data_IF_749812156436
#
_entry.id   IF_749812156436
#
_cell.length_a   1.000
_cell.length_b   1.000
_cell.length_c   1.000
_cell.angle_alpha   90.00
_cell.angle_beta   90.00
_cell.angle_gamma   90.00
#
_symmetry.space_group_name_H-M   'P 1'
#
loop_
_entity.id
_entity.type
_entity.pdbx_description
1 polymer ?
#
# COMPACT_ATOMS: atom_id res chain seq x y z
N UNK A 1 -3.96 27.75 -36.34
CA UNK A 1 -3.97 27.10 -35.36
C UNK A 1 -4.48 26.02 -35.53
N UNK A 2 -4.70 24.90 -36.32
CA UNK A 2 -5.00 23.65 -36.43
C UNK A 2 -3.89 22.59 -36.14
N UNK A 3 -2.61 22.84 -36.08
CA UNK A 3 -1.29 22.19 -35.69
C UNK A 3 -1.15 22.30 -34.00
N UNK A 4 -1.41 23.11 -33.03
CA UNK A 4 -0.87 22.87 -32.02
C UNK A 4 -2.05 21.69 -31.15
N UNK A 5 -3.48 21.28 -31.14
CA UNK A 5 -4.30 20.55 -30.87
C UNK A 5 -3.60 18.76 -31.52
N UNK A 6 -2.95 18.77 -32.33
CA UNK A 6 -2.28 17.08 -33.01
C UNK A 6 -0.92 16.80 -32.35
N UNK A 7 -0.42 17.74 -31.60
CA UNK A 7 0.81 17.95 -30.80
C UNK A 7 0.43 17.79 -29.73
N UNK A 8 -0.16 18.55 -28.78
CA UNK A 8 -1.21 17.97 -27.71
C UNK A 8 -1.35 17.05 -27.35
N UNK A 9 -1.94 16.17 -28.22
CA UNK A 9 -2.90 15.09 -28.56
C UNK A 9 -1.96 13.87 -28.26
N UNK A 10 -0.56 14.14 -28.81
CA UNK A 10 0.49 13.28 -29.22
C UNK A 10 0.92 12.73 -27.82
N UNK A 11 1.16 14.26 -26.82
CA UNK A 11 1.87 14.18 -25.81
C UNK A 11 1.27 13.47 -24.53
N UNK A 12 -0.04 13.79 -24.62
CA UNK A 12 -1.16 13.35 -24.17
C UNK A 12 -1.28 11.56 -24.08
N UNK A 13 -1.10 11.15 -25.00
CA UNK A 13 -1.24 9.53 -25.59
C UNK A 13 0.47 8.95 -24.80
N UNK A 14 1.17 9.74 -24.91
CA UNK A 14 2.59 9.09 -24.54
C UNK A 14 2.56 8.83 -22.76
N UNK A 15 1.77 8.95 -22.18
CA UNK A 15 1.21 8.69 -20.98
C UNK A 15 0.52 7.70 -20.71
N UNK A 16 -0.43 7.98 -21.84
CA UNK A 16 -1.53 6.60 -21.17
C UNK A 16 -1.72 5.57 -20.36
N UNK A 17 -0.87 4.61 -20.92
CA UNK A 17 -0.53 3.87 -20.41
C UNK A 17 0.05 3.47 -18.81
N UNK A 18 0.81 4.78 -18.75
CA UNK A 18 1.77 5.14 -17.45
C UNK A 18 1.16 5.65 -16.43
N UNK A 19 -0.35 6.26 -16.55
CA UNK A 19 -1.00 6.41 -15.23
C UNK A 19 -2.18 6.29 -15.64
N UNK A 20 -2.55 6.20 -14.18
CA UNK A 20 -4.01 5.83 -13.92
C UNK A 20 -5.28 7.30 -14.54
N UNK A 21 -4.25 8.49 -14.45
CA UNK A 21 -5.65 9.19 -14.68
C UNK A 21 -4.46 10.68 -15.26
N UNK A 22 -5.39 11.03 -16.80
CA UNK A 22 -5.09 12.20 -17.30
C UNK A 22 -6.05 13.19 -17.47
N UNK A 23 -6.03 14.53 -17.42
CA UNK A 23 -6.76 16.07 -18.04
C UNK A 23 -5.59 16.83 -18.41
N UNK A 24 -6.36 17.76 -18.95
CA UNK A 24 -6.26 18.90 -19.87
C UNK A 24 -6.83 20.40 -19.17
N UNK A 25 -5.99 21.48 -18.79
CA UNK A 25 -6.33 22.52 -18.36
C UNK A 25 -7.33 23.35 -19.57
N UNK A 26 -8.55 23.30 -19.95
CA UNK A 26 -8.94 23.86 -20.97
C UNK A 26 -9.51 25.01 -20.93
N UNK A 27 -9.52 25.97 -19.60
CA UNK A 27 -9.80 27.09 -19.00
C UNK A 27 -9.03 27.31 -17.82
N UNK A 28 -8.20 28.55 -17.34
CA UNK A 28 -7.22 28.75 -16.78
C UNK A 28 -7.91 29.12 -15.18
N UNK A 29 -9.32 29.73 -15.63
CA UNK A 29 -9.87 29.13 -14.30
C UNK A 29 -10.45 28.23 -13.60
N UNK A 30 -10.21 27.43 -14.20
CA UNK A 30 -10.58 25.86 -13.89
C UNK A 30 -9.59 25.19 -13.53
N UNK A 31 -7.98 25.78 -13.43
CA UNK A 31 -6.89 24.55 -12.90
C UNK A 31 -6.90 24.28 -11.70
N UNK A 32 -7.55 24.97 -10.55
CA UNK A 32 -7.49 24.40 -9.26
C UNK A 32 -8.19 23.26 -9.19
N UNK A 33 -9.34 23.59 -10.09
CA UNK A 33 -10.69 22.53 -9.82
C UNK A 33 -10.21 21.31 -10.99
N UNK A 34 -9.41 21.13 -11.54
CA UNK A 34 -8.19 20.09 -12.29
C UNK A 34 -7.36 19.61 -11.72
N UNK A 35 -6.20 20.90 -10.95
CA UNK A 35 -5.18 20.16 -10.33
C UNK A 35 -6.00 19.01 -9.49
N UNK A 36 -7.11 19.60 -8.37
CA UNK A 36 -7.07 18.72 -7.57
C UNK A 36 -7.91 17.29 -7.86
N UNK A 37 -8.82 16.91 -8.87
CA UNK A 37 -9.42 15.94 -9.76
C UNK A 37 -7.76 14.66 -9.95
N UNK A 38 -6.91 15.55 -10.43
CA UNK A 38 -5.49 15.26 -10.66
C UNK A 38 -4.88 14.56 -9.71
N UNK A 39 -5.11 15.16 -8.74
CA UNK A 39 -4.39 14.74 -7.22
C UNK A 39 -5.21 13.65 -6.29
N UNK A 40 -6.59 14.15 -6.11
CA UNK A 40 -7.31 13.29 -5.94
C UNK A 40 -7.32 11.69 -6.36
N UNK A 41 -7.18 11.48 -8.44
CA UNK A 41 -7.29 10.17 -8.83
C UNK A 41 -5.68 9.83 -8.83
N UNK A 42 -4.89 10.28 -8.41
CA UNK A 42 -3.50 9.76 -8.10
C UNK A 42 -3.63 9.54 -6.70
N UNK A 43 -4.16 10.15 -5.77
CA UNK A 43 -3.70 9.36 -3.73
C UNK A 43 -5.05 7.95 -4.12
N UNK A 44 -5.89 8.34 -5.06
CA UNK A 44 -7.26 7.17 -4.75
C UNK A 44 -6.26 5.85 -5.47
N UNK A 45 -6.06 5.97 -6.65
CA UNK A 45 -5.29 4.76 -7.30
C UNK A 45 -3.88 4.49 -7.00
N UNK A 46 -3.58 5.08 -5.95
CA UNK A 46 -2.05 4.64 -5.40
C UNK A 46 -0.95 4.80 -6.88
N UNK A 47 -1.46 5.76 -7.80
CA UNK A 47 -0.44 5.48 -9.04
C UNK A 47 -0.36 7.36 -9.48
N UNK A 48 0.76 7.24 -10.61
CA UNK A 48 0.73 8.36 -11.13
C UNK A 48 -0.17 8.91 -11.82
N UNK A 49 -0.46 10.79 -11.81
CA UNK A 49 -1.35 10.90 -12.90
C UNK A 49 -0.95 12.32 -13.32
N UNK A 50 -1.17 12.71 -14.72
CA UNK A 50 -0.81 13.73 -15.50
C UNK A 50 -1.99 15.15 -15.52
N UNK A 51 -1.27 16.12 -15.51
CA UNK A 51 -2.11 16.99 -15.76
C UNK A 51 -0.91 18.13 -17.10
N UNK A 52 -1.90 18.35 -17.87
CA UNK A 52 -1.61 18.91 -19.18
C UNK A 52 -1.83 20.31 -19.14
N UNK A 53 -1.22 21.58 -18.79
CA UNK A 53 -1.19 22.57 -19.03
C UNK A 53 -0.96 23.47 -20.39
N UNK A 54 -1.67 23.42 -21.37
CA UNK A 54 -1.17 24.28 -22.46
C UNK A 54 -0.13 25.72 -22.48
N UNK A 55 0.61 25.79 -23.23
CA UNK A 55 1.83 26.85 -22.94
C UNK A 55 1.43 28.77 -22.95
N UNK A 56 0.29 28.65 -23.80
CA UNK A 56 -0.10 29.34 -23.53
C UNK A 56 -0.88 30.47 -22.10
N UNK A 57 -1.31 29.05 -21.63
CA UNK A 57 -1.98 29.43 -20.08
C UNK A 57 -0.85 29.57 -19.42
N UNK A 58 0.41 29.65 -19.43
CA UNK A 58 1.16 29.84 -18.45
C UNK A 58 2.19 31.21 -17.89
N UNK A 59 1.46 32.56 -18.60
CA UNK A 59 1.35 33.72 -18.63
C UNK A 59 -0.33 34.25 -18.36
N UNK A 60 -0.77 33.67 -18.19
CA UNK A 60 -2.34 34.44 -18.01
C UNK A 60 -2.30 34.43 -16.71
N UNK A 61 -2.94 35.58 -16.47
CA UNK A 61 -3.03 36.43 -14.94
C UNK A 61 -4.78 35.81 -14.67
N UNK A 62 -4.96 35.33 -13.86
CA UNK A 62 -6.55 34.57 -13.32
C UNK A 62 -6.74 35.33 -12.16
N UNK A 63 -7.98 35.70 -11.82
CA UNK A 63 -8.34 35.80 -10.30
C UNK A 63 -9.44 35.23 -10.09
N UNK A 64 -8.49 34.18 -9.34
CA UNK A 64 -9.47 32.97 -8.46
C UNK A 64 -9.47 32.80 -7.26
N UNK A 65 -10.46 32.28 -6.29
CA UNK A 65 -10.43 32.25 -5.13
C UNK A 65 -9.83 30.53 -5.09
N UNK A 66 -8.90 30.53 -3.98
CA UNK A 66 -8.24 29.48 -3.97
C UNK A 66 -8.71 28.15 -2.51
N UNK A 67 -9.86 27.28 -3.44
CA UNK A 67 -10.48 26.62 -2.40
C UNK A 67 -9.63 25.88 -1.05
N UNK A 68 -10.64 25.86 0.01
CA UNK A 68 -9.80 24.82 1.15
C UNK A 68 -9.24 23.62 0.75
N UNK A 69 -7.71 22.99 1.45
CA UNK A 69 -7.48 22.03 1.01
C UNK A 69 -8.94 20.98 1.76
N UNK A 70 -8.76 19.80 1.20
CA UNK A 70 -9.95 18.62 1.22
C UNK A 70 -8.97 17.38 1.62
N UNK A 71 -9.33 17.38 2.79
CA UNK A 71 -8.46 15.82 3.55
C UNK A 71 -9.12 14.92 2.96
N UNK A 72 -8.74 14.06 2.17
CA UNK A 72 -9.65 12.46 2.25
C UNK A 72 -9.37 11.60 3.02
N UNK A 73 -10.23 11.15 4.09
CA UNK A 73 -9.81 10.52 4.88
C UNK A 73 -10.62 8.80 4.01
N UNK A 74 -9.47 7.80 4.55
CA UNK A 74 -9.45 6.35 3.98
C UNK A 74 -10.41 5.63 4.87
N UNK A 75 -11.17 5.47 4.39
CA UNK A 75 -12.09 4.54 5.21
C UNK A 75 -11.52 3.20 5.93
N UNK A 76 -11.48 2.45 7.09
CA UNK A 76 -11.37 1.46 7.77
C UNK A 76 -11.99 0.50 6.92
N UNK A 77 -11.43 -0.65 6.94
CA UNK A 77 -11.91 -2.08 6.47
C UNK A 77 -13.02 -2.17 7.72
N UNK A 78 -14.06 -3.02 6.88
CA UNK A 78 -15.52 -3.73 7.24
C UNK A 78 -15.63 -4.08 8.89
N UNK A 79 -16.47 -3.73 9.83
CA UNK A 79 -16.54 -3.75 10.94
C UNK A 79 -16.39 -5.70 10.70
N UNK A 80 -17.24 -6.42 10.28
CA UNK A 80 -17.38 -7.58 10.35
C UNK A 80 -15.63 -8.29 9.98
N UNK A 81 -14.93 -7.80 9.14
CA UNK A 81 -13.82 -8.17 8.58
C UNK A 81 -12.97 -7.97 9.72
N UNK A 82 -12.62 -7.08 10.26
CA UNK A 82 -12.03 -6.69 11.58
C UNK A 82 -12.11 -7.19 12.80
N UNK A 83 -13.44 -7.73 12.78
CA UNK A 83 -14.24 -9.07 13.92
C UNK A 83 -13.39 -9.87 13.47
N UNK A 84 -13.80 -10.67 12.47
CA UNK A 84 -13.02 -11.74 12.07
C UNK A 84 -11.66 -11.94 12.02
N UNK A 85 -10.99 -11.09 12.04
CA UNK A 85 -9.71 -10.70 12.03
C UNK A 85 -9.25 -11.12 13.13
N UNK A 86 -9.94 -9.97 14.01
CA UNK A 86 -9.97 -10.50 15.76
C UNK A 86 -10.06 -11.91 15.91
N UNK A 87 -11.18 -12.37 16.09
CA UNK A 87 -11.18 -13.93 15.93
C UNK A 87 -10.08 -15.38 15.72
N UNK A 88 -9.76 -14.62 15.24
CA UNK A 88 -8.58 -15.78 14.45
C UNK A 88 -7.81 -15.27 14.62
N UNK A 89 -6.87 -14.29 14.82
CA UNK A 89 -5.78 -13.81 15.82
C UNK A 89 -6.20 -14.22 17.29
N UNK A 90 -7.18 -13.76 17.73
CA UNK A 90 -7.61 -14.59 19.52
C UNK A 90 -7.05 -15.62 19.32
N UNK A 91 -7.92 -16.67 18.80
CA UNK A 91 -7.43 -18.26 18.98
C UNK A 91 -6.49 -19.07 18.28
N UNK A 92 -5.33 -17.84 17.42
CA UNK A 92 -3.82 -18.45 16.84
C UNK A 92 -2.94 -19.06 18.22
N UNK A 93 -2.43 -20.00 18.04
CA UNK A 93 -1.62 -20.09 18.80
C UNK A 93 -0.01 -19.87 18.23
N UNK A 94 -0.08 -19.46 17.65
CA UNK A 94 1.54 -19.14 16.75
C UNK A 94 0.82 -17.90 15.61
N UNK A 95 0.66 -16.54 16.09
CA UNK A 95 0.66 -15.80 15.25
C UNK A 95 1.84 -15.14 14.96
N UNK A 96 2.17 -14.65 13.30
CA UNK A 96 2.79 -14.11 12.82
C UNK A 96 2.56 -12.64 12.53
N UNK A 97 2.94 -11.61 12.71
CA UNK A 97 2.74 -10.23 11.77
C UNK A 97 3.58 -10.35 10.59
N UNK A 98 3.57 -10.11 9.27
CA UNK A 98 4.01 -9.58 8.47
C UNK A 98 3.89 -8.18 7.94
N UNK A 99 4.75 -7.18 8.00
CA UNK A 99 4.84 -5.79 8.04
C UNK A 99 5.70 -5.46 6.59
N UNK A 100 5.07 -4.95 5.49
CA UNK A 100 5.22 -3.96 4.53
C UNK A 100 5.63 -2.71 4.71
N UNK A 101 5.53 -2.06 3.11
CA UNK A 101 5.69 -0.58 2.87
C UNK A 101 4.43 0.28 3.59
N UNK A 102 2.97 -0.87 3.47
CA UNK A 102 2.08 0.17 3.78
C UNK A 102 2.17 0.27 5.64
N UNK A 103 2.81 -0.30 6.10
CA UNK A 103 2.76 0.07 7.28
C UNK A 103 4.16 1.20 7.43
N UNK A 104 4.97 1.34 6.65
CA UNK A 104 6.12 2.53 6.83
C UNK A 104 5.08 3.77 6.50
N UNK A 105 4.13 3.56 5.26
CA UNK A 105 3.60 5.11 4.25
C UNK A 105 2.56 5.26 5.46
N UNK A 106 2.11 4.51 6.61
CA UNK A 106 0.86 4.87 7.47
C UNK A 106 1.16 5.58 8.54
N UNK A 107 0.75 7.04 9.03
CA UNK A 107 0.68 7.65 9.96
C UNK A 107 0.65 6.75 11.09
N UNK A 108 1.51 6.35 12.29
CA UNK A 108 1.08 5.94 13.69
C UNK A 108 1.11 4.38 13.53
N UNK A 109 1.11 4.05 12.28
CA UNK A 109 1.00 2.07 11.98
C UNK A 109 2.28 1.44 12.43
N UNK A 110 3.23 1.95 12.60
CA UNK A 110 4.12 1.31 13.40
C UNK A 110 4.01 1.05 14.74
N UNK A 111 3.44 1.91 15.62
CA UNK A 111 3.33 2.02 16.91
C UNK A 111 1.96 1.18 17.05
N UNK A 112 1.07 1.25 15.99
CA UNK A 112 -0.10 0.37 16.39
C UNK A 112 0.24 -1.33 15.97
N UNK A 113 1.17 -1.60 15.26
CA UNK A 113 1.53 -2.88 14.89
C UNK A 113 2.32 -3.30 16.50
N UNK A 114 3.30 -2.50 16.62
CA UNK A 114 4.26 -3.12 17.73
C UNK A 114 2.88 -3.18 19.09
N UNK A 115 2.57 -2.30 19.25
CA UNK A 115 1.12 -2.42 19.81
C UNK A 115 0.18 -3.92 20.20
N UNK A 116 -0.14 -4.04 18.91
CA UNK A 116 -0.87 -5.29 18.26
C UNK A 116 0.18 -6.51 19.33
N UNK A 117 1.33 -6.74 18.53
CA UNK A 117 2.39 -7.76 18.28
C UNK A 117 2.57 -7.48 19.88
N UNK A 118 2.49 -7.17 20.58
CA UNK A 118 3.22 -7.13 22.36
C UNK A 118 1.66 -8.08 22.62
N UNK A 119 0.52 -7.60 22.41
CA UNK A 119 -0.82 -7.73 22.64
C UNK A 119 -0.50 -9.32 22.28
N UNK A 120 -0.80 -10.10 21.56
CA UNK A 120 -0.65 -10.89 21.06
C UNK A 120 0.61 -12.41 21.10
N UNK A 121 1.71 -11.60 21.79
CA UNK A 121 2.52 -12.03 21.80
C UNK A 121 3.43 -12.70 20.56
N UNK A 122 3.24 -11.58 19.44
CA UNK A 122 3.64 -12.61 17.83
C UNK A 122 4.74 -11.96 17.32
N UNK A 123 5.71 -12.82 16.95
CA UNK A 123 7.19 -12.10 16.56
C UNK A 123 6.56 -11.70 15.00
N UNK A 124 7.51 -10.73 14.47
CA UNK A 124 7.06 -9.34 13.77
C UNK A 124 8.27 -9.95 12.36
N UNK A 125 7.99 -9.97 11.57
CA UNK A 125 8.90 -10.17 10.63
C UNK A 125 8.63 -9.03 9.70
N UNK A 126 9.70 -8.44 8.70
CA UNK A 126 9.53 -7.63 7.85
C UNK A 126 9.42 -7.40 6.18
N UNK A 127 9.22 -7.03 5.29
CA UNK A 127 9.35 -7.21 3.84
C UNK A 127 10.73 -6.89 4.07
N UNK A 128 11.70 -7.87 2.83
CA UNK A 128 13.33 -7.55 2.50
C UNK A 128 13.45 -5.99 2.63
N UNK A 129 13.04 -5.30 1.84
CA UNK A 129 13.24 -3.59 1.81
C UNK A 129 12.30 -2.63 2.72
N UNK A 130 12.41 -3.43 3.62
CA UNK A 130 11.35 -2.31 4.95
C UNK A 130 11.76 -2.94 6.54
N UNK A 131 12.90 -3.08 6.21
CA UNK A 131 13.64 -3.50 7.86
C UNK A 131 13.03 -2.25 9.01
N UNK A 132 13.02 -1.06 8.12
CA UNK A 132 12.38 0.11 9.23
C UNK A 132 10.49 0.13 9.18
N UNK A 133 9.80 -1.05 8.89
CA UNK A 133 8.49 -1.55 9.35
C UNK A 133 7.74 -1.60 10.77
N UNK A 134 9.21 -1.76 11.55
CA UNK A 134 9.13 -2.49 12.84
C UNK A 134 10.84 -2.43 13.79
N UNK A 135 10.42 -1.78 15.21
CA UNK A 135 11.75 -1.34 15.54
C UNK A 135 12.83 -2.35 15.59
N UNK A 136 13.79 -3.29 14.96
CA UNK A 136 15.26 -3.46 14.58
C UNK A 136 15.38 -4.37 16.67
N UNK A 137 15.24 -3.58 17.49
CA UNK A 137 15.30 -3.52 18.58
C UNK A 137 14.36 -4.42 19.95
N UNK A 138 13.28 -4.56 19.20
CA UNK A 138 12.38 -5.09 20.04
C UNK A 138 12.25 -6.84 20.04
N UNK A 139 12.07 -7.08 21.09
CA UNK A 139 12.12 -8.76 21.61
C UNK A 139 11.40 -9.63 20.46
N UNK A 140 10.19 -8.70 19.85
CA UNK A 140 9.43 -9.82 18.76
C UNK A 140 9.96 -9.43 17.56
N UNK A 141 10.95 -8.74 17.41
CA UNK A 141 11.34 -8.67 16.17
C UNK A 141 12.26 -9.98 15.47
N UNK A 142 11.74 -10.73 14.62
CA UNK A 142 12.22 -11.50 14.10
C UNK A 142 12.99 -11.30 12.89
N UNK A 143 13.16 -9.85 12.25
CA UNK A 143 13.78 -9.65 10.90
C UNK A 143 13.12 -9.87 9.36
N UNK A 144 14.04 -9.57 8.74
CA UNK A 144 13.37 -9.61 7.17
C UNK A 144 13.43 -11.07 6.64
N UNK A 145 12.12 -11.25 6.10
CA UNK A 145 11.59 -11.99 5.21
C UNK A 145 12.10 -12.41 3.72
N UNK A 146 12.37 -13.11 2.69
CA UNK A 146 12.44 -13.08 1.47
C UNK A 146 14.10 -12.79 1.12
N UNK A 147 14.54 -12.20 0.06
CA UNK A 147 15.63 -12.23 -0.65
C UNK A 147 16.59 -10.84 0.68
N UNK A 148 17.68 -11.79 0.49
CA UNK A 148 18.85 -11.63 1.90
C UNK A 148 18.21 -11.60 3.12
N UNK A 149 16.88 -12.75 3.71
CA UNK A 149 16.13 -12.63 4.60
C UNK A 149 16.93 -13.20 5.65
N UNK A 150 16.42 -13.08 7.00
CA UNK A 150 16.95 -13.44 8.29
C UNK A 150 15.93 -15.19 8.36
N UNK A 151 17.04 -16.22 8.57
CA UNK A 151 17.00 -17.58 8.81
C UNK A 151 15.63 -17.97 9.89
N UNK A 152 16.33 -16.88 10.80
CA UNK A 152 15.52 -16.49 11.64
C UNK A 152 14.32 -16.33 11.70
N UNK A 153 13.99 -15.48 11.10
CA UNK A 153 12.34 -15.23 10.59
C UNK A 153 11.66 -16.44 9.66
N UNK A 154 12.43 -16.98 8.79
CA UNK A 154 11.86 -17.86 8.15
C UNK A 154 11.83 -19.22 8.98
N UNK A 155 12.43 -19.49 9.62
CA UNK A 155 11.97 -20.98 11.03
C UNK A 155 10.95 -20.45 11.70
N UNK A 156 10.87 -18.82 12.21
CA UNK A 156 9.54 -18.27 12.86
C UNK A 156 8.49 -18.56 11.95
N UNK A 157 8.48 -17.66 11.15
CA UNK A 157 7.48 -18.04 9.95
C UNK A 157 6.67 -19.34 9.38
N UNK A 158 7.29 -20.37 9.49
CA UNK A 158 7.00 -21.78 9.20
C UNK A 158 6.24 -22.54 10.06
N UNK A 159 6.18 -22.28 11.39
CA UNK A 159 4.76 -22.94 12.16
C UNK A 159 3.77 -21.92 12.25
N UNK A 160 4.09 -20.81 11.62
CA UNK A 160 2.60 -20.06 11.64
C UNK A 160 1.50 -20.85 11.96
N UNK A 161 0.71 -20.54 12.59
CA UNK A 161 -0.54 -20.76 12.10
C UNK A 161 -2.04 -19.90 11.56
N UNK A 162 -1.40 -18.91 11.74
CA UNK A 162 -2.43 -17.31 11.12
C UNK A 162 -0.95 -16.32 11.21
N UNK A 163 -0.91 -15.93 9.79
CA UNK A 163 -0.12 -14.74 9.24
C UNK A 163 -0.85 -13.63 8.98
N UNK A 164 -0.54 -12.32 9.78
CA UNK A 164 -1.26 -10.95 9.60
C UNK A 164 -0.36 -10.26 8.38
N UNK A 165 -0.75 -10.12 7.80
CA UNK A 165 -0.02 -9.19 6.57
C UNK A 165 -0.46 -7.92 6.50
N UNK A 166 0.59 -6.96 6.73
CA UNK A 166 -0.09 -5.50 7.15
C UNK A 166 1.04 -4.61 6.09
N UNK A 167 0.35 -4.17 4.88
CA UNK A 167 0.59 -3.63 4.39
C UNK A 167 1.91 -3.60 3.13
N UNK A 168 1.37 -5.35 3.06
CA UNK A 168 2.26 -5.93 2.09
C UNK A 168 1.22 -6.42 0.73
N UNK A 169 2.12 -6.46 -0.32
CA UNK A 169 1.73 -7.52 -1.49
C UNK A 169 2.13 -9.04 -1.22
N UNK A 170 2.51 -9.06 -0.83
CA UNK A 170 3.07 -11.00 -0.32
C UNK A 170 4.10 -10.78 -1.52
N UNK A 171 4.78 -10.41 -2.44
CA UNK A 171 5.69 -10.06 -4.05
C UNK A 171 6.28 -11.63 -3.52
N UNK A 172 6.47 -11.83 -4.89
CA UNK A 172 7.96 -13.57 -4.71
C UNK A 172 9.35 -12.68 -3.95
N UNK A 173 9.70 -11.84 -4.36
CA UNK A 173 10.97 -11.30 -3.37
C UNK A 173 10.80 -11.12 -2.13
N UNK A 174 9.75 -10.46 -1.41
CA UNK A 174 9.45 -11.03 -0.03
C UNK A 174 9.23 -12.12 0.27
N UNK A 175 8.94 -12.87 -0.19
CA UNK A 175 8.46 -14.58 -0.02
C UNK A 175 9.69 -15.95 -0.14
N UNK A 176 10.65 -14.89 -1.17
CA UNK A 176 11.87 -16.05 -2.07
C UNK A 176 12.47 -17.28 -0.63
N UNK A 177 12.32 -18.57 -0.75
CA UNK A 177 12.97 -19.47 0.01
C UNK A 177 13.98 -19.23 -0.07
N UNK A 178 15.20 -19.24 1.62
CA UNK A 178 16.31 -18.97 1.68
C UNK A 178 16.85 -19.91 2.64
N UNK A 179 18.29 -19.91 2.10
CA UNK A 179 18.89 -21.36 3.23
C UNK A 179 18.63 -22.71 3.07
N UNK A 180 17.61 -22.72 1.86
CA UNK A 180 17.14 -23.91 1.79
C UNK A 180 15.50 -24.24 2.64
N UNK A 181 15.41 -23.59 2.80
CA UNK A 181 14.01 -23.54 4.13
C UNK A 181 13.03 -22.97 3.00
N UNK A 182 12.10 -23.64 2.73
CA UNK A 182 10.78 -23.55 2.29
C UNK A 182 10.00 -23.40 3.01
N UNK A 183 9.42 -22.10 4.03
CA UNK A 183 9.34 -21.82 4.60
C UNK A 183 7.82 -20.92 5.01
N UNK A 184 7.13 -21.26 3.95
CA UNK A 184 6.24 -20.35 3.78
C UNK A 184 4.76 -21.17 3.98
N UNK A 185 3.94 -20.49 5.46
CA UNK A 185 3.23 -21.72 6.15
C UNK A 185 1.99 -21.98 4.74
N UNK A 186 1.98 -23.28 4.39
CA UNK A 186 0.95 -23.53 3.35
C UNK A 186 -0.34 -23.70 3.98
N UNK A 187 -0.91 -24.06 5.18
CA UNK A 187 -1.56 -24.60 6.19
C UNK A 187 -2.53 -23.58 6.95
N UNK A 188 -1.37 -22.22 7.00
CA UNK A 188 -1.88 -20.69 8.23
C UNK A 188 -2.99 -20.16 7.36
N UNK A 189 -3.90 -19.92 8.22
CA UNK A 189 -4.39 -18.52 7.73
C UNK A 189 -4.03 -17.28 7.35
N UNK A 190 -4.06 -16.75 6.09
CA UNK A 190 -3.95 -15.84 5.98
C UNK A 190 -4.51 -14.42 6.11
N UNK A 191 -4.66 -13.13 6.73
CA UNK A 191 -4.92 -12.22 6.68
C UNK A 191 -4.41 -11.08 6.34
N UNK A 192 -5.32 -10.71 5.16
CA UNK A 192 -4.18 -9.38 4.13
C UNK A 192 -4.80 -8.48 4.42
N UNK A 193 -4.51 -7.13 4.74
CA UNK A 193 -4.65 -5.50 4.51
C UNK A 193 -3.76 -5.12 3.73
N UNK A 194 -4.53 -4.52 3.17
CA UNK A 194 -4.04 -3.78 2.01
C UNK A 194 -4.60 -2.41 1.72
N UNK A 195 -4.44 -1.55 1.19
CA UNK A 195 -5.18 -0.02 0.90
C UNK A 195 -5.14 -0.61 -0.74
N UNK A 196 -4.63 -1.47 -1.38
CA UNK A 196 -4.87 -1.73 -2.65
C UNK A 196 -5.87 -2.69 -2.82
N UNK A 197 -7.20 -3.14 -3.42
CA UNK A 197 -7.90 -4.37 -3.55
C UNK A 197 -7.19 -5.05 -4.53
N UNK A 198 -6.74 -4.34 -5.75
CA UNK A 198 -6.56 -5.69 -6.75
C UNK A 198 -4.89 -6.35 -5.97
N UNK A 199 -4.08 -5.96 -5.32
CA UNK A 199 -3.05 -6.42 -4.35
C UNK A 199 -3.62 -7.78 -3.54
N UNK A 200 -4.66 -7.79 -3.00
CA UNK A 200 -5.47 -8.70 -2.31
C UNK A 200 -5.05 -9.81 -2.54
N UNK A 201 -4.94 -10.84 -2.28
CA UNK A 201 -4.85 -12.53 -3.11
C UNK A 201 -4.17 -12.53 -4.40
N UNK A 202 -3.42 -11.78 -5.00
CA UNK A 202 -2.97 -11.54 -6.02
C UNK A 202 -1.48 -12.99 -6.28
N UNK A 203 -0.99 -12.85 -4.97
CA UNK A 203 0.46 -13.70 -4.92
C UNK A 203 0.05 -14.71 -4.41
N UNK A 204 -0.35 -14.84 -2.89
CA UNK A 204 -1.00 -16.16 -2.27
C UNK A 204 -2.35 -15.78 -2.15
N UNK A 205 -2.74 -17.17 -2.01
CA UNK A 205 -4.09 -17.77 -1.55
C UNK A 205 -4.58 -17.02 0.18
N UNK A 206 -5.03 -16.04 -0.19
CA UNK A 206 -6.10 -14.74 1.66
C UNK A 206 -7.07 -15.68 2.21
N UNK A 207 -7.42 -16.16 2.87
CA UNK A 207 -8.52 -16.38 3.79
C UNK A 207 -9.36 -15.34 4.36
N UNK A 208 -8.99 -14.15 4.34
CA UNK A 208 -9.71 -13.08 4.68
C UNK A 208 -8.95 -11.64 4.30
N UNK A 209 -9.77 -10.87 3.90
CA UNK A 209 -9.31 -9.21 3.04
C UNK A 209 -9.90 -8.50 3.38
N UNK A 210 -9.19 -7.73 4.33
CA UNK A 210 -9.14 -6.14 4.61
C UNK A 210 -8.76 -5.06 4.05
N UNK A 211 -9.68 -4.88 2.88
CA UNK A 211 -9.05 -3.73 1.73
C UNK A 211 -9.18 -2.14 3.12
N UNK A 212 -8.40 -1.40 2.60
CA UNK A 212 -8.19 -0.06 3.42
C UNK A 212 -8.18 0.90 2.29
N UNK A 213 -9.22 1.41 1.89
CA UNK A 213 -9.42 2.50 0.89
C UNK A 213 -8.80 4.03 0.99
#
# INVERSE_FOLDING_TARGET
>A
PIRSSAASDVYKRQFEDMVAYQEEVRDPTRIVEVLNRVIMNAKRASAPAQINIPRDMWTQVIDIDLPAIVEFERPSGGDNAISEAAEMLSSSKNPIILNGAGVVLSEGAIDASKALAERLDAAVCVGYQHNDAFPGSHPLFAGPLGYNGSKAAMELIKDADVVLCLGTRLNPFSTLPGYGIDYWPEDAKIIQVDINPDRIGSVSYTHLTLPTT
#
